data_IF_064057666625
#
_entry.id   IF_064057666625
#
_cell.length_a   1.000
_cell.length_b   1.000
_cell.length_c   1.000
_cell.angle_alpha   90.00
_cell.angle_beta   90.00
_cell.angle_gamma   90.00
#
_symmetry.space_group_name_H-M   'P 1'
#
loop_
_entity.id
_entity.type
_entity.pdbx_description
1 polymer ?
#
# COMPACT_ATOMS: atom_id res chain seq x y z
N UNK A 1 -13.19 -72.80 -6.59
CA UNK A 1 -12.38 -74.04 -7.50
C UNK A 1 -13.28 -73.99 -8.71
N UNK A 2 -13.24 -74.40 -9.60
CA UNK A 2 -14.06 -74.11 -11.02
C UNK A 2 -14.98 -73.24 -11.35
N UNK A 3 -14.07 -72.09 -12.73
CA UNK A 3 -13.60 -72.56 -13.63
C UNK A 3 -15.32 -72.50 -14.39
N UNK A 4 -15.28 -71.84 -15.47
CA UNK A 4 -15.50 -71.75 -16.87
C UNK A 4 -15.67 -70.61 -18.02
N UNK A 5 -14.67 -70.56 -18.69
CA UNK A 5 -14.73 -69.51 -20.01
C UNK A 5 -15.71 -69.81 -20.70
N UNK A 6 -15.90 -68.86 -21.42
CA UNK A 6 -15.72 -68.41 -22.90
C UNK A 6 -16.76 -68.01 -24.10
N UNK A 7 -16.07 -67.43 -25.32
CA UNK A 7 -16.78 -66.33 -26.04
C UNK A 7 -15.90 -65.01 -26.32
N UNK A 8 -14.85 -65.22 -27.26
CA UNK A 8 -14.57 -65.37 -28.59
C UNK A 8 -15.57 -64.78 -29.44
N UNK A 9 -14.92 -64.07 -30.30
CA UNK A 9 -15.49 -62.74 -31.35
C UNK A 9 -14.50 -61.83 -31.94
N UNK A 10 -13.21 -62.67 -32.70
CA UNK A 10 -13.45 -62.66 -34.16
C UNK A 10 -12.44 -61.27 -35.11
N UNK A 11 -10.72 -61.96 -35.47
CA UNK A 11 -10.28 -61.11 -36.37
C UNK A 11 -11.11 -60.49 -37.45
N UNK A 12 -10.97 -59.37 -38.31
CA UNK A 12 -10.86 -58.72 -39.51
C UNK A 12 -10.22 -57.73 -39.86
N UNK A 13 -9.92 -57.72 -41.12
CA UNK A 13 -8.72 -57.16 -41.94
C UNK A 13 -8.40 -55.62 -42.23
N UNK A 14 -7.24 -55.10 -41.94
CA UNK A 14 -6.38 -53.97 -42.17
C UNK A 14 -6.06 -53.58 -43.66
N UNK A 15 -6.48 -52.82 -44.86
CA UNK A 15 -6.01 -52.18 -46.02
C UNK A 15 -6.53 -50.91 -46.14
N UNK A 16 -5.89 -50.04 -46.34
CA UNK A 16 -6.26 -48.70 -46.81
C UNK A 16 -4.85 -47.84 -46.12
N UNK A 17 -4.03 -47.43 -47.37
CA UNK A 17 -2.55 -46.78 -47.09
C UNK A 17 -3.15 -45.35 -48.10
N UNK A 18 -2.15 -44.47 -46.97
CA UNK A 18 -1.83 -42.78 -47.76
C UNK A 18 -2.47 -41.90 -47.13
N UNK A 19 -2.02 -41.10 -46.72
CA UNK A 19 -0.58 -40.53 -46.83
C UNK A 19 -0.71 -38.86 -46.06
N UNK A 20 0.20 -38.66 -45.14
CA UNK A 20 0.73 -37.17 -45.13
C UNK A 20 -0.36 -35.73 -44.11
N UNK A 21 0.06 -35.88 -43.16
CA UNK A 21 0.68 -34.47 -42.38
C UNK A 21 1.16 -34.51 -41.04
N UNK A 22 2.16 -34.38 -40.39
CA UNK A 22 2.37 -34.21 -38.95
C UNK A 22 1.86 -32.36 -38.81
N UNK A 23 0.73 -32.03 -38.35
CA UNK A 23 0.28 -31.10 -37.76
C UNK A 23 0.91 -31.19 -36.04
N UNK A 24 2.22 -30.29 -36.20
CA UNK A 24 2.84 -29.98 -34.66
C UNK A 24 1.75 -29.10 -34.19
N UNK A 25 1.32 -29.94 -32.75
CA UNK A 25 0.77 -29.53 -31.44
C UNK A 25 1.71 -28.61 -30.79
N UNK A 26 1.95 -27.67 -30.86
CA UNK A 26 2.23 -26.85 -29.96
C UNK A 26 2.24 -26.89 -28.58
N UNK A 27 1.80 -27.95 -27.79
CA UNK A 27 2.07 -27.93 -26.30
C UNK A 27 3.02 -26.23 -26.09
N UNK A 28 1.91 -25.05 -26.06
CA UNK A 28 2.14 -24.09 -25.25
C UNK A 28 1.81 -23.67 -23.89
N UNK A 29 2.28 -25.09 -22.97
CA UNK A 29 1.79 -25.20 -21.55
C UNK A 29 2.62 -23.24 -20.80
N UNK A 30 1.03 -22.23 -21.24
CA UNK A 30 1.49 -21.34 -21.09
C UNK A 30 0.55 -21.02 -19.43
N UNK A 31 1.68 -22.01 -18.46
CA UNK A 31 1.43 -21.94 -16.72
C UNK A 31 0.88 -20.08 -16.60
N UNK A 32 -0.49 -20.28 -16.55
CA UNK A 32 -1.00 -19.06 -15.97
C UNK A 32 -0.57 -18.70 -14.66
N UNK A 33 0.04 -17.48 -14.57
CA UNK A 33 0.75 -17.00 -13.62
C UNK A 33 -0.23 -16.45 -12.33
N UNK A 34 -0.20 -17.37 -11.61
CA UNK A 34 -1.67 -17.02 -10.18
C UNK A 34 -0.14 -16.05 -9.67
N UNK A 35 -0.19 -14.65 -10.33
CA UNK A 35 0.36 -13.70 -9.61
C UNK A 35 -0.63 -13.53 -8.21
N UNK A 36 -0.69 -14.32 -7.05
CA UNK A 36 -1.28 -14.53 -5.97
C UNK A 36 -1.06 -12.71 -5.44
N UNK A 37 -2.32 -12.52 -5.05
CA UNK A 37 -2.75 -11.27 -4.10
C UNK A 37 -1.58 -11.26 -2.84
N UNK A 38 -1.91 -12.52 -2.27
CA UNK A 38 -0.33 -12.51 -0.95
C UNK A 38 0.94 -12.10 -1.24
N UNK A 39 1.92 -12.24 -2.50
CA UNK A 39 2.82 -11.94 -2.95
C UNK A 39 2.88 -10.09 -2.82
N UNK A 40 2.35 -9.52 -3.40
CA UNK A 40 2.70 -8.26 -3.59
C UNK A 40 1.69 -7.54 -1.89
N UNK A 41 0.49 -8.28 -1.03
CA UNK A 41 0.53 -7.70 0.12
C UNK A 41 2.15 -8.14 1.14
N UNK A 42 2.53 -9.19 0.73
CA UNK A 42 3.65 -10.01 1.56
C UNK A 42 4.89 -8.71 1.62
N UNK A 43 5.44 -8.35 -0.10
CA UNK A 43 6.19 -7.40 -0.22
C UNK A 43 6.18 -6.32 0.41
N UNK A 44 4.95 -5.95 0.30
CA UNK A 44 4.34 -4.21 0.88
C UNK A 44 4.46 -3.98 2.32
N UNK A 45 4.42 -5.20 3.02
CA UNK A 45 4.16 -5.48 4.38
C UNK A 45 5.90 -5.36 4.94
N UNK A 46 6.45 -5.79 4.28
CA UNK A 46 8.13 -6.44 4.56
C UNK A 46 9.28 -4.91 4.15
N UNK A 47 8.41 -4.07 3.87
CA UNK A 47 8.85 -2.88 2.97
C UNK A 47 8.10 -1.55 4.29
N UNK A 48 7.39 -1.75 4.58
CA UNK A 48 6.61 -0.94 5.42
C UNK A 48 7.13 -0.30 6.45
N UNK A 49 6.98 0.88 6.66
CA UNK A 49 7.08 2.36 7.74
C UNK A 49 6.17 1.69 8.73
N UNK A 50 6.34 2.17 10.31
CA UNK A 50 5.15 1.58 11.27
C UNK A 50 4.24 2.25 10.83
N UNK A 51 3.90 3.39 10.10
CA UNK A 51 2.99 4.36 10.45
C UNK A 51 2.05 3.90 9.08
N UNK A 52 2.71 2.95 7.80
CA UNK A 52 2.22 2.57 7.04
C UNK A 52 1.69 1.01 7.34
N UNK A 53 2.64 0.50 8.12
CA UNK A 53 1.85 -1.14 9.08
C UNK A 53 0.43 -0.88 9.69
N UNK A 54 0.50 0.37 10.17
CA UNK A 54 -0.85 0.84 10.65
C UNK A 54 -1.88 1.14 10.05
N UNK A 55 -1.71 1.89 8.87
CA UNK A 55 -2.70 2.15 7.40
C UNK A 55 -3.05 0.40 7.24
N UNK A 56 -2.62 -0.35 7.06
CA UNK A 56 -2.24 -1.58 6.51
C UNK A 56 -3.08 -2.77 7.52
N UNK A 57 -3.24 -2.53 8.70
CA UNK A 57 -3.65 -3.11 9.69
C UNK A 57 -5.52 -2.17 9.74
N UNK A 58 -5.36 -1.11 9.55
CA UNK A 58 -7.07 -0.51 9.57
C UNK A 58 -7.67 -1.04 8.24
N UNK A 59 -6.66 -0.80 7.14
CA UNK A 59 -7.51 -0.98 6.12
C UNK A 59 -7.81 -2.66 5.92
N UNK A 60 -7.44 -3.57 6.24
CA UNK A 60 -7.56 -4.91 6.73
C UNK A 60 -8.84 -5.01 7.71
N UNK A 61 -8.90 -4.59 8.63
CA UNK A 61 -10.12 -4.61 9.08
C UNK A 61 -11.24 -3.89 9.08
N UNK A 62 -11.04 -2.63 7.69
CA UNK A 62 -12.44 -2.26 7.14
C UNK A 62 -12.78 -3.34 6.34
N UNK A 63 -12.00 -4.05 5.41
CA UNK A 63 -12.05 -5.50 4.41
C UNK A 63 -12.48 -6.43 5.16
N UNK A 64 -12.65 -7.01 6.49
CA UNK A 64 -13.15 -8.12 6.93
C UNK A 64 -14.55 -7.73 7.58
N UNK A 65 -14.67 -6.81 8.54
CA UNK A 65 -15.68 -5.78 8.50
C UNK A 65 -16.79 -5.89 6.93
N UNK A 66 -16.14 -5.70 5.52
CA UNK A 66 -17.17 -5.78 4.45
C UNK A 66 -17.14 -7.61 4.28
N UNK A 67 -16.37 -7.67 4.88
CA UNK A 67 -16.29 -9.28 4.66
C UNK A 67 -17.70 -9.90 5.17
N UNK A 68 -17.51 -9.62 6.77
CA UNK A 68 -18.51 -10.33 7.71
C UNK A 68 -20.37 -9.35 7.09
N UNK A 69 -20.00 -8.53 7.05
CA UNK A 69 -21.45 -7.80 6.05
C UNK A 69 -21.88 -8.40 4.85
N UNK A 70 -20.95 -8.55 4.44
CA UNK A 70 -21.50 -9.48 3.37
C UNK A 70 -22.07 -10.84 3.73
N UNK A 71 -21.41 -11.47 4.37
CA UNK A 71 -21.62 -12.84 5.19
C UNK A 71 -22.97 -12.86 5.53
N UNK A 72 -23.53 -11.33 6.64
CA UNK A 72 -25.03 -11.43 6.66
C UNK A 72 -25.90 -11.22 5.66
N UNK A 73 -25.60 -10.24 4.82
CA UNK A 73 -26.34 -10.29 3.70
C UNK A 73 -27.05 -11.90 2.71
N UNK A 74 -25.69 -12.22 2.90
CA UNK A 74 -25.84 -13.48 1.93
C UNK A 74 -26.41 -14.96 3.03
N UNK A 75 -26.60 -14.35 4.24
CA UNK A 75 -25.89 -15.81 4.80
C UNK A 75 -25.51 -16.87 4.81
N UNK A 76 -23.88 -16.33 4.86
CA UNK A 76 -22.76 -17.42 4.45
C UNK A 76 -22.13 -17.13 5.93
N UNK A 77 -22.47 -18.57 7.09
CA UNK A 77 -21.61 -18.11 8.20
C UNK A 77 -20.30 -18.41 8.38
N UNK A 78 -19.23 -18.85 7.55
CA UNK A 78 -18.26 -19.07 7.11
C UNK A 78 -17.63 -17.76 7.10
N UNK A 79 -18.15 -16.82 6.01
CA UNK A 79 -17.59 -15.52 6.04
C UNK A 79 -18.16 -14.96 6.88
N UNK A 80 -19.42 -14.69 7.72
CA UNK A 80 -19.67 -14.07 9.53
C UNK A 80 -18.74 -13.86 9.98
N UNK A 81 -18.55 -15.35 10.60
CA UNK A 81 -17.62 -15.63 11.19
C UNK A 81 -15.80 -15.54 11.23
N UNK A 82 -15.38 -15.62 10.20
CA UNK A 82 -14.14 -15.51 9.66
C UNK A 82 -13.84 -13.89 9.65
N UNK A 83 -15.02 -12.62 9.54
CA UNK A 83 -14.91 -11.81 8.71
C UNK A 83 -14.72 -11.07 10.11
N UNK A 84 -15.34 -11.66 11.47
CA UNK A 84 -15.74 -10.44 12.81
C UNK A 84 -14.80 -11.34 13.74
N UNK A 85 -13.96 -12.49 13.26
CA UNK A 85 -12.98 -12.74 14.14
C UNK A 85 -11.46 -11.81 13.60
N UNK A 86 -11.60 -12.20 12.29
CA UNK A 86 -10.22 -11.29 11.75
C UNK A 86 -10.45 -9.99 12.09
N UNK A 87 -11.45 -9.20 12.33
CA UNK A 87 -11.81 -7.62 12.43
C UNK A 87 -11.28 -7.44 13.65
N UNK A 88 -11.74 -8.22 15.05
CA UNK A 88 -11.80 -7.84 16.09
C UNK A 88 -9.93 -8.44 16.88
N UNK A 89 -9.19 -9.25 15.88
CA UNK A 89 -8.19 -9.72 16.54
C UNK A 89 -7.43 -8.42 16.11
N UNK A 90 -7.64 -7.53 14.65
CA UNK A 90 -6.73 -6.56 14.03
C UNK A 90 -7.45 -5.47 15.55
N UNK A 91 -8.27 -5.56 15.69
CA UNK A 91 -8.50 -4.18 16.85
C UNK A 91 -7.66 -4.85 17.69
N UNK A 92 -7.88 -5.59 18.63
CA UNK A 92 -6.86 -5.93 19.56
C UNK A 92 -5.64 -5.74 19.05
N UNK A 93 -4.90 -6.31 18.23
CA UNK A 93 -3.98 -5.52 18.02
C UNK A 93 -3.31 -4.15 17.74
N UNK A 94 -4.49 -3.17 17.21
CA UNK A 94 -4.31 -1.80 17.56
C UNK A 94 -4.17 -1.13 18.90
N UNK A 95 -5.01 -2.14 20.08
CA UNK A 95 -5.12 -1.38 21.17
C UNK A 95 -3.40 -1.54 21.74
N UNK A 96 -3.41 -2.82 21.28
CA UNK A 96 -1.45 -3.77 22.02
C UNK A 96 -0.50 -2.88 21.30
N UNK A 97 -0.59 -1.90 20.29
CA UNK A 97 0.12 -1.24 19.84
C UNK A 97 0.52 -0.03 20.21
N UNK A 98 -0.36 0.48 21.29
CA UNK A 98 -0.45 1.94 21.96
C UNK A 98 0.40 2.04 23.16
N UNK A 99 1.33 2.91 22.85
CA UNK A 99 2.27 3.17 23.99
C UNK A 99 1.99 4.33 25.37
N UNK A 100 1.58 4.01 26.63
CA UNK A 100 1.01 4.78 27.53
C UNK A 100 2.19 5.92 27.65
N UNK A 101 2.89 5.56 27.71
CA UNK A 101 4.85 6.46 28.17
C UNK A 101 4.35 8.27 27.07
N UNK A 102 4.38 7.97 26.03
CA UNK A 102 4.13 8.70 24.87
C UNK A 102 3.15 9.82 24.77
N UNK A 103 1.96 10.07 25.61
CA UNK A 103 0.93 10.67 25.42
C UNK A 103 -0.31 9.49 26.34
N UNK A 104 -0.41 9.85 27.68
CA UNK A 104 -1.56 9.41 28.16
C UNK A 104 -3.11 9.40 28.36
N UNK A 105 -2.90 11.16 27.96
CA UNK A 105 -4.69 11.16 27.88
C UNK A 105 -4.83 10.79 26.31
N UNK A 106 -4.22 10.85 25.16
CA UNK A 106 -4.24 10.42 24.00
C UNK A 106 -4.46 8.20 24.25
N UNK A 107 -4.04 7.83 24.55
CA UNK A 107 -3.51 6.64 25.20
C UNK A 107 -4.68 6.41 25.40
N UNK A 108 -5.68 7.04 26.63
CA UNK A 108 -6.77 6.56 27.28
C UNK A 108 -7.76 7.26 26.23
N UNK A 109 -7.70 7.87 25.44
CA UNK A 109 -8.86 7.91 24.39
C UNK A 109 -8.80 7.21 23.24
N UNK A 110 -7.76 6.73 22.71
CA UNK A 110 -7.98 6.09 21.47
C UNK A 110 -8.19 4.54 22.00
N UNK A 111 -7.47 3.64 23.16
CA UNK A 111 -7.69 2.62 24.18
C UNK A 111 -9.36 2.78 24.06
N UNK A 112 -10.15 3.92 24.43
CA UNK A 112 -11.53 3.83 24.52
C UNK A 112 -12.27 3.32 23.61
N UNK A 113 -11.70 4.27 22.04
CA UNK A 113 -12.44 4.05 20.72
C UNK A 113 -12.35 2.78 20.61
N UNK A 114 -11.00 2.02 20.49
CA UNK A 114 -10.96 0.69 19.81
C UNK A 114 -11.53 -0.13 20.90
N UNK A 115 -12.16 -0.53 21.89
CA UNK A 115 -12.56 -1.22 22.81
C UNK A 115 -13.69 -0.97 22.58
N UNK A 116 -14.25 0.07 22.22
CA UNK A 116 -15.97 0.62 21.91
C UNK A 116 -16.37 -0.02 20.59
N UNK A 117 -14.96 -0.24 19.25
CA UNK A 117 -15.32 -0.63 17.93
C UNK A 117 -15.49 -2.30 18.14
N UNK A 118 -14.98 -2.78 18.98
CA UNK A 118 -14.38 -3.99 19.32
C UNK A 118 -16.05 -4.80 19.98
N UNK A 119 -16.48 -4.05 21.24
CA UNK A 119 -17.54 -4.04 21.90
C UNK A 119 -18.76 -4.40 20.65
N UNK A 120 -18.54 -3.15 19.80
CA UNK A 120 -20.10 -3.18 18.52
C UNK A 120 -19.79 -4.10 18.01
N UNK A 121 -18.25 -4.89 17.23
CA UNK A 121 -18.52 -5.78 16.75
C UNK A 121 -18.95 -7.30 17.36
N UNK A 122 -18.41 -7.53 18.22
CA UNK A 122 -19.37 -8.50 19.13
C UNK A 122 -21.13 -8.43 19.15
N UNK A 123 -21.24 -7.22 19.43
CA UNK A 123 -23.28 -7.05 19.36
C UNK A 123 -23.55 -7.75 17.67
N UNK A 124 -22.85 -6.79 16.81
CA UNK A 124 -23.09 -7.41 15.69
C UNK A 124 -23.01 -7.94 15.19
N UNK A 125 -22.10 -9.20 15.76
CA UNK A 125 -21.90 -10.55 15.50
C UNK A 125 -23.24 -11.57 16.03
N UNK A 126 -23.55 -11.12 17.34
CA UNK A 126 -24.59 -11.69 17.60
C UNK A 126 -26.06 -11.75 17.32
N UNK A 127 -25.86 -10.37 16.94
CA UNK A 127 -27.47 -9.84 16.53
C UNK A 127 -27.26 -10.08 14.97
N UNK A 128 -26.38 -10.20 13.93
CA UNK A 128 -26.24 -10.09 12.62
C UNK A 128 -26.47 -9.00 11.90
N UNK A 129 -26.88 -7.64 12.90
CA UNK A 129 -26.73 -6.29 12.44
C UNK A 129 -26.10 -5.82 11.48
N UNK A 130 -26.29 -5.32 10.48
CA UNK A 130 -25.22 -4.59 9.09
C UNK A 130 -25.33 -3.12 9.70
N UNK A 131 -26.41 -3.14 10.65
CA UNK A 131 -26.13 -1.05 10.93
C UNK A 131 -25.26 -1.03 11.85
N UNK A 132 -25.15 -2.14 12.98
CA UNK A 132 -23.61 -1.72 13.95
C UNK A 132 -22.38 -2.10 13.22
N UNK A 133 -22.47 -2.63 12.51
CA UNK A 133 -21.23 -3.10 11.39
C UNK A 133 -20.58 -1.93 10.51
N UNK A 134 -21.66 -1.63 10.08
CA UNK A 134 -21.59 -0.43 9.29
C UNK A 134 -21.34 1.05 9.86
N UNK A 135 -21.57 0.98 11.52
CA UNK A 135 -21.01 2.31 12.22
C UNK A 135 -19.82 2.21 12.89
N UNK A 136 -19.41 0.57 12.65
CA UNK A 136 -18.07 0.53 13.16
C UNK A 136 -16.82 0.55 11.63
N UNK A 137 -17.51 0.35 10.67
CA UNK A 137 -16.40 0.89 9.47
C UNK A 137 -16.17 2.11 8.90
N UNK A 138 -17.59 2.79 9.30
CA UNK A 138 -17.36 4.42 9.20
C UNK A 138 -16.09 4.86 9.83
N UNK A 139 -15.90 4.46 11.43
CA UNK A 139 -15.37 5.02 12.05
C UNK A 139 -13.60 4.34 11.68
N UNK A 140 -13.84 3.00 11.51
CA UNK A 140 -12.18 2.86 10.86
C UNK A 140 -11.90 3.59 9.56
N UNK A 141 -13.02 3.63 8.67
CA UNK A 141 -12.85 4.94 7.65
C UNK A 141 -11.92 6.27 8.07
N UNK A 142 -12.61 7.08 8.73
CA UNK A 142 -11.97 7.98 9.58
C UNK A 142 -10.56 7.78 10.07
N UNK A 143 -10.56 6.83 10.92
CA UNK A 143 -8.94 6.69 11.37
C UNK A 143 -7.92 6.26 10.12
N UNK A 144 -8.66 5.54 8.92
CA UNK A 144 -7.93 4.98 7.80
C UNK A 144 -7.86 6.46 6.98
N UNK A 145 -8.57 7.79 6.87
CA UNK A 145 -8.23 8.58 6.19
C UNK A 145 -6.90 9.45 6.96
N UNK A 146 -7.18 9.66 8.38
CA UNK A 146 -6.18 10.17 9.06
C UNK A 146 -4.91 9.84 9.04
N UNK A 147 -4.61 8.30 9.03
CA UNK A 147 -3.27 7.28 8.83
C UNK A 147 -2.90 7.84 7.43
N UNK A 148 -3.70 7.84 6.52
CA UNK A 148 -3.37 7.83 5.07
C UNK A 148 -3.03 9.40 5.27
N UNK A 149 -2.99 10.28 5.77
CA UNK A 149 -2.61 11.66 5.43
C UNK A 149 -1.41 11.82 6.38
N UNK A 150 -1.32 11.38 7.33
CA UNK A 150 0.06 11.09 8.09
C UNK A 150 1.47 10.59 7.31
N UNK A 151 0.90 9.23 6.85
CA UNK A 151 1.77 8.90 5.67
C UNK A 151 1.98 9.83 4.66
N UNK A 152 0.95 10.28 4.51
CA UNK A 152 1.45 11.06 2.76
C UNK A 152 2.38 12.51 2.95
N UNK A 153 2.39 13.05 4.53
CA UNK A 153 2.81 13.99 5.14
C UNK A 153 4.11 13.45 5.28
N UNK A 154 4.69 12.03 5.73
CA UNK A 154 6.17 11.69 6.38
C UNK A 154 6.33 11.51 4.71
N UNK A 155 5.57 11.12 3.73
CA UNK A 155 6.79 11.03 2.42
C UNK A 155 7.11 12.26 1.78
N UNK A 156 6.26 13.46 1.72
CA UNK A 156 6.59 14.73 1.44
C UNK A 156 7.77 15.37 2.18
N UNK A 157 8.04 15.52 3.43
CA UNK A 157 8.80 15.58 4.57
C UNK A 157 10.13 15.13 4.29
N UNK A 158 10.34 13.59 3.87
CA UNK A 158 11.06 13.13 3.30
C UNK A 158 11.75 13.32 1.61
N UNK A 159 10.70 13.18 1.26
CA UNK A 159 11.40 13.68 0.03
C UNK A 159 12.16 15.81 -0.27
N UNK A 160 11.30 16.00 0.43
CA UNK A 160 11.66 17.73 0.57
C UNK A 160 13.41 17.31 1.55
N UNK A 161 13.48 16.74 2.63
CA UNK A 161 14.94 16.57 2.98
C UNK A 161 15.75 16.12 2.17
N UNK A 162 15.76 15.09 1.46
CA UNK A 162 16.66 14.21 0.23
C UNK A 162 16.86 15.56 -0.78
N UNK A 163 15.88 16.95 -1.01
CA UNK A 163 16.33 17.58 -2.10
C UNK A 163 17.33 18.63 -1.41
N UNK A 164 17.07 18.77 -0.16
CA UNK A 164 18.28 19.91 0.05
C UNK A 164 19.50 19.39 0.71
N UNK A 165 19.48 18.10 0.95
CA UNK A 165 21.08 17.58 1.03
C UNK A 165 21.40 17.27 -0.67
N UNK A 166 20.95 17.68 -1.38
CA UNK A 166 21.82 17.36 -2.78
C UNK A 166 21.19 18.87 -2.91
N UNK A 167 21.84 19.88 -2.72
CA UNK A 167 22.15 21.22 -3.24
C UNK A 167 23.70 20.47 -3.55
N UNK A 168 23.94 21.52 -5.00
CA UNK A 168 25.40 21.48 -5.22
C UNK A 168 26.20 22.37 -4.07
N UNK A 169 27.17 22.01 -3.31
CA UNK A 169 27.70 22.60 -2.63
C UNK A 169 28.64 23.84 -3.42
N UNK A 170 28.24 25.27 -3.31
CA UNK A 170 29.01 25.99 -3.87
C UNK A 170 30.02 25.84 -3.61
N UNK A 171 31.45 25.49 -4.43
CA UNK A 171 32.59 25.91 -3.92
C UNK A 171 32.79 27.30 -3.52
N UNK A 172 33.90 27.69 -2.88
CA UNK A 172 33.82 28.87 -1.93
C UNK A 172 34.72 29.96 -3.16
N UNK A 173 33.75 30.74 -3.78
CA UNK A 173 34.07 31.66 -4.82
C UNK A 173 35.68 31.75 -4.46
N UNK A 174 37.04 31.78 -5.67
CA UNK A 174 38.12 31.63 -5.50
C UNK A 174 37.97 33.38 -5.82
N UNK A 175 39.17 34.06 -4.54
CA UNK A 175 39.41 34.96 -4.65
C UNK A 175 39.17 36.28 -5.79
N UNK A 176 38.43 37.11 -5.58
CA UNK A 176 37.92 38.23 -7.19
C UNK A 176 40.03 38.26 -8.13
N UNK A 177 39.59 37.81 -9.03
CA UNK A 177 40.77 38.38 -9.64
C UNK A 177 40.22 40.20 -10.16
N UNK A 178 41.49 40.62 -10.00
CA UNK A 178 41.09 42.24 -10.03
C UNK A 178 41.12 42.33 -11.90
N UNK A 179 40.42 42.61 -12.12
CA UNK A 179 40.06 43.24 -13.37
C UNK A 179 40.29 45.27 -13.57
N UNK A 180 41.43 44.79 -14.31
CA UNK A 180 41.93 46.48 -14.60
C UNK A 180 40.73 46.97 -15.68
N UNK A 181 40.57 48.59 -15.18
CA UNK A 181 39.69 48.83 -16.08
C UNK A 181 40.46 50.35 -16.84
N UNK A 182 39.93 50.21 -18.29
CA UNK A 182 40.03 50.99 -18.93
C UNK A 182 39.84 52.27 -18.66
N UNK A 183 40.72 53.08 -18.43
CA UNK A 183 40.49 54.93 -18.56
C UNK A 183 39.68 55.71 -19.97
N UNK A 184 38.54 56.23 -19.71
CA UNK A 184 38.30 56.90 -20.79
C UNK A 184 37.78 58.67 -20.05
N UNK A 185 38.32 59.64 -20.97
CA UNK A 185 38.36 61.03 -20.51
C UNK A 185 37.76 62.17 -19.66
N UNK A 186 38.16 62.51 -18.80
CA UNK A 186 37.18 63.41 -18.35
C UNK A 186 37.44 64.65 -19.09
N UNK A 187 35.82 65.17 -19.27
CA UNK A 187 35.56 66.47 -19.93
C UNK A 187 35.81 67.59 -18.68
N UNK A 188 36.30 68.76 -18.95
CA UNK A 188 37.00 69.76 -18.32
C UNK A 188 36.06 70.47 -18.18
N UNK A 189 36.20 71.43 -16.66
CA UNK A 189 34.87 72.41 -16.74
C UNK A 189 35.93 74.02 -16.82
N UNK A 190 34.81 74.86 -17.55
CA UNK A 190 35.74 75.98 -17.81
C UNK A 190 35.59 76.74 -16.91
N UNK A 191 37.18 78.02 -17.15
CA UNK A 191 36.83 79.32 -16.82
C UNK A 191 36.95 79.77 -15.85
N UNK A 192 38.12 80.03 -15.49
CA UNK A 192 38.43 81.99 -14.77
C UNK A 192 39.57 82.69 -14.49
N UNK A 193 40.00 82.99 -15.50
CA UNK A 193 40.81 84.65 -15.05
C UNK A 193 41.20 84.78 -14.06
N UNK A 194 43.07 85.17 -14.42
CA UNK A 194 44.01 86.28 -13.54
C UNK A 194 45.08 86.52 -14.49
N UNK A 195 45.06 87.73 -14.96
CA UNK A 195 45.65 88.79 -14.55
C UNK A 195 46.94 89.10 -13.82
N UNK A 196 47.59 89.28 -14.78
CA UNK A 196 48.73 90.84 -14.79
C UNK A 196 49.74 90.29 -13.56
N UNK A 197 51.34 90.63 -14.09
CA UNK A 197 52.67 90.69 -13.54
C UNK A 197 53.92 90.38 -14.68
#
# INVERSE_FOLDING_TARGET
MNHHQTGSGAYGPNSGKRASTPATVQASGGGAGHNTPNAYLKTKVMSASPAELRLLLIEGAIRFCDQARSGISESNPEMIFTGFSKARAIITELISGLNPDVDPELYERLTGLYTFMFTRLVDASSEKSIEIIDEVIELLRYERETWSLLVANLASENAEAATMENLPTVPPAGSPVRSSAPELPGLAPATRISTTG
#
